data_IF_367885293519
#
_entry.id   IF_367885293519
#
_cell.length_a   1.000
_cell.length_b   1.000
_cell.length_c   1.000
_cell.angle_alpha   90.00
_cell.angle_beta   90.00
_cell.angle_gamma   90.00
#
_symmetry.space_group_name_H-M   'P 1'
#
loop_
_entity.id
_entity.type
_entity.pdbx_description
1 polymer ?
#
# COMPACT_ATOMS: atom_id res chain seq x y z
N UNK A 1 -12.63 -44.64 -2.23
CA UNK A 1 -13.48 -43.50 -2.31
C UNK A 1 -14.91 -43.75 -1.19
N UNK A 2 -14.75 -42.98 -0.50
CA UNK A 2 -14.78 -41.53 -0.55
C UNK A 2 -15.10 -41.26 1.37
N UNK A 3 -14.37 -39.98 1.19
CA UNK A 3 -14.10 -38.94 2.63
C UNK A 3 -15.39 -38.30 3.25
N UNK A 4 -15.67 -38.94 4.50
CA UNK A 4 -16.80 -38.60 4.85
C UNK A 4 -16.75 -36.74 4.73
N UNK A 5 -17.61 -36.41 4.70
CA UNK A 5 -17.88 -34.42 5.36
C UNK A 5 -18.67 -34.20 5.47
N UNK A 6 -18.19 -33.93 6.90
CA UNK A 6 -19.36 -33.50 7.83
C UNK A 6 -20.23 -32.39 7.29
N UNK A 7 -21.41 -32.32 6.88
CA UNK A 7 -22.66 -31.02 6.45
C UNK A 7 -23.02 -29.79 7.88
N UNK A 8 -22.52 -29.18 7.98
CA UNK A 8 -22.79 -28.07 9.22
C UNK A 8 -24.05 -27.22 8.72
N UNK A 9 -25.27 -28.15 9.34
CA UNK A 9 -26.47 -27.27 9.23
C UNK A 9 -26.16 -25.55 9.57
N UNK A 10 -26.59 -25.15 8.26
CA UNK A 10 -26.86 -23.59 8.98
C UNK A 10 -28.51 -22.74 9.17
N UNK A 11 -28.32 -22.75 9.95
CA UNK A 11 -30.17 -21.66 10.06
C UNK A 11 -29.58 -20.58 9.87
N UNK A 12 -31.02 -20.39 9.52
CA UNK A 12 -31.49 -19.33 8.78
C UNK A 12 -32.27 -18.09 9.81
N UNK A 13 -31.60 -17.65 10.57
CA UNK A 13 -32.67 -16.60 11.49
C UNK A 13 -33.87 -15.64 11.01
N UNK A 14 -35.15 -15.91 11.36
CA UNK A 14 -36.31 -15.38 10.58
C UNK A 14 -36.43 -14.21 10.37
N UNK A 15 -37.21 -13.95 9.54
CA UNK A 15 -37.26 -13.23 8.46
C UNK A 15 -37.85 -12.08 8.88
N UNK A 16 -37.03 -11.09 9.40
CA UNK A 16 -38.14 -9.50 10.16
C UNK A 16 -38.19 -9.04 8.37
N UNK A 17 -39.44 -8.74 8.44
CA UNK A 17 -39.61 -7.57 7.63
C UNK A 17 -39.42 -6.29 7.63
N UNK A 18 -38.39 -6.15 6.38
CA UNK A 18 -37.97 -4.67 6.33
C UNK A 18 -38.71 -4.03 5.30
N UNK A 19 -38.53 -2.41 5.99
CA UNK A 19 -39.63 -1.62 5.39
C UNK A 19 -38.69 -1.06 4.46
N UNK A 20 -39.73 -1.20 3.13
CA UNK A 20 -39.11 -1.03 1.78
C UNK A 20 -38.52 0.72 1.72
N UNK A 21 -39.30 0.81 2.42
CA UNK A 21 -38.43 2.78 2.86
C UNK A 21 -36.68 3.12 2.95
N UNK A 22 -36.56 2.08 3.85
CA UNK A 22 -35.36 1.31 4.60
C UNK A 22 -34.39 0.96 3.09
N UNK A 23 -34.87 -0.09 2.40
CA UNK A 23 -34.47 -0.61 1.50
C UNK A 23 -34.05 0.83 0.22
N UNK A 24 -34.59 1.41 0.06
CA UNK A 24 -34.89 2.32 -1.13
C UNK A 24 -33.69 3.36 -0.79
N UNK A 25 -33.80 3.66 0.61
CA UNK A 25 -32.73 4.45 1.00
C UNK A 25 -30.82 4.00 1.04
N UNK A 26 -30.66 2.40 0.93
CA UNK A 26 -29.27 1.93 0.99
C UNK A 26 -29.29 1.42 -0.35
N UNK A 27 -30.21 1.34 -1.75
CA UNK A 27 -29.92 1.72 -2.83
C UNK A 27 -29.48 2.80 -3.33
N UNK A 28 -30.09 4.24 -2.94
CA UNK A 28 -29.69 5.43 -3.60
C UNK A 28 -28.30 6.07 -3.11
N UNK A 29 -27.82 4.80 -2.04
CA UNK A 29 -26.34 5.26 -1.72
C UNK A 29 -25.15 4.15 -2.73
N UNK A 30 -25.81 3.19 -3.60
CA UNK A 30 -24.89 2.87 -4.62
C UNK A 30 -24.67 3.34 -5.99
N UNK A 31 -25.18 4.26 -5.75
CA UNK A 31 -25.23 4.71 -7.08
C UNK A 31 -23.91 5.88 -7.25
N UNK A 32 -23.33 6.45 -6.12
CA UNK A 32 -22.52 7.65 -5.79
C UNK A 32 -20.95 6.56 -5.86
N UNK A 33 -20.20 6.79 -6.84
CA UNK A 33 -18.43 6.12 -6.43
C UNK A 33 -17.86 7.14 -5.66
N UNK A 34 -17.37 6.94 -4.28
CA UNK A 34 -16.48 7.34 -3.91
C UNK A 34 -16.12 8.92 -4.05
N UNK A 35 -17.36 9.91 -3.51
CA UNK A 35 -17.04 10.94 -3.25
C UNK A 35 -16.68 11.36 -1.67
N UNK A 36 -17.24 10.04 -0.58
CA UNK A 36 -16.93 10.49 0.35
C UNK A 36 -16.20 9.56 1.45
N UNK A 37 -14.82 9.69 0.51
CA UNK A 37 -13.89 9.60 2.12
C UNK A 37 -14.71 10.83 3.15
N UNK A 38 -15.12 10.05 3.68
CA UNK A 38 -15.20 10.97 4.97
C UNK A 38 -13.81 11.48 5.36
N UNK A 39 -13.14 12.76 5.63
CA UNK A 39 -12.08 12.66 5.98
C UNK A 39 -11.11 11.53 7.21
N UNK A 40 -10.95 10.70 6.91
CA UNK A 40 -10.19 10.08 7.20
C UNK A 40 -8.94 11.03 7.65
N UNK A 41 -8.83 11.23 9.29
CA UNK A 41 -7.43 12.43 9.61
C UNK A 41 -5.89 11.43 8.50
N UNK A 42 -6.25 11.93 7.78
CA UNK A 42 -5.37 11.24 7.16
C UNK A 42 -3.92 11.61 8.17
N UNK A 43 -3.06 10.98 8.45
CA UNK A 43 -2.12 10.65 8.82
C UNK A 43 -1.00 11.84 8.46
N UNK A 44 -0.43 12.91 8.51
CA UNK A 44 0.68 13.59 7.71
C UNK A 44 1.57 12.54 6.96
N UNK A 45 1.30 12.83 5.86
CA UNK A 45 1.94 11.61 4.39
C UNK A 45 3.16 11.88 4.95
N UNK A 46 4.47 10.70 4.50
CA UNK A 46 5.43 10.35 4.43
C UNK A 46 6.23 11.67 3.66
N UNK A 47 6.83 12.96 3.82
CA UNK A 47 7.24 13.76 3.29
C UNK A 47 9.04 13.06 2.92
N UNK A 48 9.30 14.29 2.10
CA UNK A 48 10.62 13.86 1.23
C UNK A 48 11.95 13.91 2.66
N UNK A 49 11.62 14.96 3.25
CA UNK A 49 12.25 15.23 4.28
C UNK A 49 12.69 14.86 5.33
N UNK A 50 11.62 13.90 5.78
CA UNK A 50 11.14 12.81 6.73
C UNK A 50 11.92 11.91 6.44
N UNK A 51 11.87 11.04 5.02
CA UNK A 51 12.33 9.87 4.77
C UNK A 51 13.91 9.99 4.41
N UNK A 52 14.27 11.18 3.84
CA UNK A 52 16.11 11.37 3.96
C UNK A 52 16.60 11.05 5.57
N UNK A 53 15.71 11.82 6.40
CA UNK A 53 15.63 11.80 7.80
C UNK A 53 16.14 9.67 8.63
N UNK A 54 15.78 9.42 7.47
CA UNK A 54 15.83 7.44 8.26
C UNK A 54 16.80 7.31 7.77
N UNK A 55 17.70 7.88 7.02
CA UNK A 55 18.85 7.18 6.27
C UNK A 55 20.63 8.32 7.25
N UNK A 56 21.29 7.40 7.34
CA UNK A 56 22.49 7.58 7.92
C UNK A 56 23.26 8.40 6.72
N UNK A 57 24.11 8.70 7.42
CA UNK A 57 25.55 9.41 6.58
C UNK A 57 25.85 8.36 5.12
N UNK A 58 25.89 6.93 5.60
CA UNK A 58 26.49 5.89 4.68
C UNK A 58 24.98 5.48 3.47
N UNK A 59 24.25 5.91 3.99
CA UNK A 59 22.84 5.54 3.17
C UNK A 59 22.13 4.25 4.13
N UNK A 60 22.68 3.92 5.18
CA UNK A 60 21.80 2.93 5.48
C UNK A 60 20.79 3.65 6.40
N UNK A 61 19.39 2.71 6.31
CA UNK A 61 18.27 2.47 6.81
C UNK A 61 18.42 2.57 8.02
N UNK A 62 18.22 3.49 8.91
CA UNK A 62 17.94 3.04 10.34
C UNK A 62 16.43 3.24 11.23
N UNK A 63 15.97 4.57 10.45
CA UNK A 63 14.44 5.11 10.85
C UNK A 63 13.42 4.10 10.32
N UNK A 64 13.88 2.71 9.91
CA UNK A 64 12.63 2.12 9.04
C UNK A 64 11.28 1.98 9.89
N UNK A 65 11.17 1.68 11.31
CA UNK A 65 9.95 1.61 11.90
C UNK A 65 9.25 2.66 11.58
N UNK A 66 9.80 3.95 12.27
CA UNK A 66 8.79 5.53 12.19
C UNK A 66 8.27 5.39 10.83
N UNK A 67 9.26 5.12 9.45
CA UNK A 67 8.77 5.11 8.53
C UNK A 67 7.70 4.68 8.17
N UNK A 68 7.53 3.30 8.51
CA UNK A 68 6.35 2.37 8.74
C UNK A 68 5.05 3.39 9.44
N UNK A 69 5.54 3.13 10.06
CA UNK A 69 4.04 4.00 10.97
C UNK A 69 3.56 5.55 10.37
N UNK A 70 4.55 6.22 10.14
CA UNK A 70 3.65 7.42 8.78
C UNK A 70 3.25 6.46 7.29
N UNK A 71 3.58 5.54 6.81
CA UNK A 71 3.16 5.19 5.55
C UNK A 71 1.67 4.51 5.76
N UNK A 72 2.02 3.44 6.76
CA UNK A 72 0.40 3.16 7.51
C UNK A 72 -0.71 4.26 7.77
N UNK A 73 0.01 5.15 8.14
CA UNK A 73 -1.50 6.18 9.03
C UNK A 73 -1.81 7.09 8.10
N UNK A 74 -0.89 7.50 7.04
CA UNK A 74 -0.86 8.64 6.36
C UNK A 74 -0.33 8.43 4.86
N UNK A 75 0.12 7.11 4.38
CA UNK A 75 0.38 7.08 3.30
C UNK A 75 2.05 7.66 2.45
N UNK A 76 2.42 7.79 1.62
CA UNK A 76 3.47 8.20 0.99
C UNK A 76 3.17 9.50 0.34
N UNK A 77 4.61 10.49 0.14
CA UNK A 77 4.14 11.13 -0.96
C UNK A 77 4.59 10.85 -2.08
N UNK A 78 4.29 11.29 -3.48
CA UNK A 78 4.45 11.04 -4.63
C UNK A 78 5.86 10.96 -5.04
N UNK A 79 6.18 11.96 -4.78
CA UNK A 79 7.79 12.62 -5.35
C UNK A 79 8.80 11.32 -4.36
N UNK A 80 8.43 10.61 -3.64
CA UNK A 80 9.25 9.67 -2.50
C UNK A 80 8.94 8.28 -3.05
N UNK A 81 7.83 8.06 -3.52
CA UNK A 81 6.74 6.86 -3.39
C UNK A 81 7.84 5.39 -4.24
N UNK A 82 8.65 5.74 -5.70
CA UNK A 82 9.43 4.71 -6.17
C UNK A 82 10.30 4.56 -5.10
N UNK A 83 11.04 5.18 -4.70
CA UNK A 83 12.03 4.85 -3.75
C UNK A 83 11.30 4.11 -2.30
N UNK A 84 10.70 4.68 -1.39
CA UNK A 84 9.74 3.75 -0.64
C UNK A 84 9.52 2.43 -1.19
N UNK A 85 9.23 2.27 -1.88
CA UNK A 85 8.32 1.12 -2.25
C UNK A 85 9.88 -0.30 -3.08
N UNK A 86 10.63 0.50 -3.28
CA UNK A 86 11.80 -0.44 -3.60
C UNK A 86 12.34 -0.57 -2.30
N UNK A 87 12.05 -0.51 -1.06
CA UNK A 87 12.36 -1.27 0.08
C UNK A 87 11.08 -2.08 0.79
N UNK A 88 9.88 -1.71 0.37
CA UNK A 88 8.93 -2.29 1.25
C UNK A 88 8.80 -3.98 0.48
N UNK A 89 9.02 -4.07 -0.75
CA UNK A 89 9.07 -4.60 -1.67
C UNK A 89 10.06 -5.77 -1.57
N UNK A 90 11.09 -5.24 -0.71
CA UNK A 90 12.45 -6.14 -0.20
C UNK A 90 13.27 -6.12 -1.47
N UNK A 91 13.68 -5.02 -2.53
CA UNK A 91 14.52 -5.01 -3.62
C UNK A 91 15.52 -4.44 -2.60
N UNK A 92 15.88 -4.06 -1.41
CA UNK A 92 17.06 -3.75 -0.49
C UNK A 92 17.26 -4.33 0.91
N UNK A 93 18.18 -4.77 0.80
CA UNK A 93 18.52 -4.65 2.50
C UNK A 93 18.29 -3.20 2.89
N UNK A 94 17.66 -3.05 4.45
CA UNK A 94 17.54 -1.98 5.03
C UNK A 94 19.11 -1.71 5.56
N UNK A 95 20.42 -2.28 5.43
CA UNK A 95 21.75 -2.13 5.76
C UNK A 95 22.51 -1.84 4.35
N UNK A 96 21.73 -1.89 3.32
CA UNK A 96 22.26 -1.24 1.93
C UNK A 96 22.72 -0.10 1.90
N UNK A 97 24.21 0.38 1.09
CA UNK A 97 24.71 1.50 1.05
C UNK A 97 24.25 2.69 0.00
N UNK A 98 23.84 3.71 0.29
CA UNK A 98 23.33 3.99 -1.07
C UNK A 98 24.23 3.90 -2.32
N UNK A 99 25.50 3.89 -2.20
CA UNK A 99 26.28 3.21 -3.89
C UNK A 99 25.97 2.00 -4.12
N UNK A 100 25.23 1.01 -3.43
CA UNK A 100 25.22 -0.54 -3.80
C UNK A 100 23.95 -0.38 -4.21
N UNK A 101 22.72 0.72 -4.02
CA UNK A 101 21.31 0.51 -4.70
C UNK A 101 21.45 1.60 -5.89
N UNK A 102 21.97 2.34 -6.15
CA UNK A 102 22.64 3.27 -7.04
C UNK A 102 23.06 2.51 -8.18
N UNK A 103 24.31 1.26 -7.81
CA UNK A 103 24.66 1.00 -8.84
C UNK A 103 23.58 -0.47 -9.43
N UNK A 104 22.85 -1.22 -8.34
CA UNK A 104 21.83 -1.86 -8.84
C UNK A 104 20.82 -1.54 -9.75
N UNK A 105 20.14 -0.04 -9.84
CA UNK A 105 19.17 1.07 -10.75
C UNK A 105 19.33 1.00 -11.50
N UNK A 106 21.42 1.24 -11.82
CA UNK A 106 22.01 1.24 -13.29
C UNK A 106 21.98 0.07 -14.32
N UNK A 107 22.43 -1.13 -13.38
CA UNK A 107 22.55 -2.52 -13.32
C UNK A 107 21.71 -3.19 -14.43
N UNK A 108 20.01 -3.11 -13.30
CA UNK A 108 18.61 -3.05 -14.16
C UNK A 108 18.31 -2.31 -15.36
N UNK A 109 18.92 -1.29 -15.31
CA UNK A 109 18.53 -0.30 -16.45
C UNK A 109 19.48 -0.57 -17.82
N UNK A 110 20.72 -1.47 -17.63
CA UNK A 110 21.15 -1.75 -18.76
C UNK A 110 20.67 -3.29 -18.97
N UNK A 111 20.16 -3.92 -18.12
CA UNK A 111 19.60 -5.30 -18.41
C UNK A 111 18.39 -5.18 -19.57
N UNK A 112 17.93 -4.42 -19.30
CA UNK A 112 16.84 -4.21 -20.05
C UNK A 112 16.66 -3.34 -21.31
N UNK A 113 17.80 -3.62 -22.26
CA UNK A 113 18.59 -3.58 -23.62
C UNK A 113 16.94 -2.76 -24.97
N UNK A 114 15.68 -2.92 -24.53
CA UNK A 114 14.26 -3.05 -25.00
C UNK A 114 13.54 -1.88 -24.55
N UNK A 115 14.26 -0.18 -24.55
CA UNK A 115 13.41 1.10 -25.21
C UNK A 115 14.70 1.47 -25.64
N UNK A 116 15.19 1.70 -26.93
CA UNK A 116 15.92 2.92 -27.41
C UNK A 116 15.39 4.01 -27.21
N UNK A 117 16.20 5.36 -26.48
CA UNK A 117 16.15 6.41 -26.52
C UNK A 117 15.78 6.78 -28.06
N UNK A 118 14.47 7.33 -28.43
CA UNK A 118 14.42 8.03 -29.95
C UNK A 118 14.43 9.48 -28.97
N UNK A 119 15.65 10.04 -29.95
CA UNK A 119 15.67 11.24 -29.67
C UNK A 119 15.10 11.80 -30.65
#
# INVERSE_FOLDING_TARGET
MSYEKEDKQWSCGKASSMNLQKVSAIVRDIGEPCLHQSPIKVGKMLKPDKWQATFNSDGRVFGFHKALKLIVLGGVDPSIRAEVWEFLLGCYALGSTTEYRRQLRTARRLISPHFPLSR
#
